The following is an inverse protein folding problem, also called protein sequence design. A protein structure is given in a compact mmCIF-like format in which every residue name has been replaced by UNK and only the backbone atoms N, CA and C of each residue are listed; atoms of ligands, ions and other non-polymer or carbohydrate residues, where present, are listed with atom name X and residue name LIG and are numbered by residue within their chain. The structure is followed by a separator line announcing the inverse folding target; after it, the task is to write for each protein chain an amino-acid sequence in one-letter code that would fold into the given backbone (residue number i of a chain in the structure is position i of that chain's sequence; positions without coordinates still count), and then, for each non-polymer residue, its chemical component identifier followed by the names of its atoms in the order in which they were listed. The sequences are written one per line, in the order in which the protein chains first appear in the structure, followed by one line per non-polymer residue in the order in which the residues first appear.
data_IF_396944595641
#
_entry.id   IF_396944595641
#
_cell.length_a   1.000
_cell.length_b   1.000
_cell.length_c   1.000
_cell.angle_alpha   90.00
_cell.angle_beta   90.00
_cell.angle_gamma   90.00
#
_symmetry.space_group_name_H-M   'P 1'
#
loop_
_entity.id
_entity.type
_entity.pdbx_description
1 polymer ?
#
# COMPACT_ATOMS: atom_id res chain seq x y z
N UNK A 1 -17.58 -33.55 -2.77
CA UNK A 1 -16.46 -34.79 -3.21
C UNK A 1 -14.97 -34.16 -3.03
N UNK A 2 -14.30 -35.06 -2.48
CA UNK A 2 -12.91 -34.91 -1.72
C UNK A 2 -12.16 -35.72 -2.71
N UNK A 3 -10.47 -35.08 -2.95
CA UNK A 3 -8.96 -36.02 -3.28
C UNK A 3 -8.74 -35.47 -4.15
N UNK A 4 -7.21 -35.57 -4.55
CA UNK A 4 -6.25 -36.47 -3.84
C UNK A 4 -5.20 -36.33 -3.28
N UNK A 5 -4.57 -37.35 -2.42
CA UNK A 5 -3.24 -37.23 -1.91
C UNK A 5 -2.14 -37.69 -2.60
N UNK A 6 -0.96 -37.79 -2.38
CA UNK A 6 -0.03 -38.94 -3.02
C UNK A 6 1.03 -39.66 -2.01
N UNK A 7 0.62 -41.08 -1.91
CA UNK A 7 1.14 -42.04 -1.00
C UNK A 7 2.12 -42.72 -1.90
N UNK A 8 3.80 -42.78 -1.26
CA UNK A 8 4.07 -43.86 -0.70
C UNK A 8 6.00 -43.94 -0.62
N UNK A 9 6.45 -44.63 0.80
CA UNK A 9 6.05 -45.96 1.25
C UNK A 9 6.89 -46.39 2.20
N UNK A 10 6.19 -47.93 2.49
CA UNK A 10 6.62 -48.81 3.61
C UNK A 10 8.17 -48.95 3.87
N UNK A 11 8.71 -48.72 5.27
CA UNK A 11 9.38 -49.84 6.00
C UNK A 11 8.89 -50.34 7.55
N UNK A 12 9.29 -51.23 8.18
CA UNK A 12 9.11 -51.87 8.91
C UNK A 12 10.21 -51.79 10.35
N UNK A 13 9.57 -51.52 11.22
CA UNK A 13 10.03 -51.24 12.79
C UNK A 13 11.25 -52.07 13.16
N UNK A 14 12.04 -51.26 14.10
CA UNK A 14 12.73 -52.07 15.67
C UNK A 14 13.78 -53.17 14.74
N UNK A 15 15.18 -52.62 15.85
CA UNK A 15 15.68 -51.82 17.00
C UNK A 15 16.78 -51.40 17.75
N UNK A 16 17.11 -50.73 18.04
CA UNK A 16 18.02 -50.47 18.89
C UNK A 16 18.18 -50.24 19.99
N UNK A 17 18.41 -50.15 21.11
CA UNK A 17 18.47 -49.51 22.43
C UNK A 17 19.39 -49.29 22.93
N UNK A 18 19.36 -47.74 23.01
CA UNK A 18 20.11 -46.98 23.19
C UNK A 18 19.68 -45.90 24.47
N UNK A 19 20.06 -45.95 25.82
CA UNK A 19 20.17 -45.18 26.70
C UNK A 19 20.41 -44.05 26.37
N UNK A 20 19.99 -42.74 26.61
CA UNK A 20 20.43 -41.09 26.42
C UNK A 20 19.47 -40.04 26.69
N UNK A 21 19.29 -39.82 27.79
CA UNK A 21 18.57 -38.89 28.22
C UNK A 21 18.24 -37.57 27.46
N UNK A 22 17.35 -38.04 26.71
CA UNK A 22 16.77 -36.71 25.97
C UNK A 22 15.90 -35.72 26.24
N UNK A 23 16.45 -34.87 26.51
CA UNK A 23 15.87 -33.53 27.02
C UNK A 23 15.31 -32.75 25.64
N UNK A 24 13.95 -32.92 26.27
CA UNK A 24 12.43 -32.10 25.03
C UNK A 24 12.77 -31.16 25.48
N UNK A 25 13.56 -30.27 24.68
CA UNK A 25 13.26 -29.14 23.78
C UNK A 25 12.25 -28.91 23.12
N UNK A 26 10.94 -28.07 23.80
CA UNK A 26 10.55 -27.68 22.53
C UNK A 26 11.16 -26.94 21.23
N UNK A 27 11.20 -27.34 20.24
CA UNK A 27 11.29 -27.14 19.19
C UNK A 27 10.10 -26.27 18.84
N UNK A 28 10.13 -25.02 19.89
CA UNK A 28 9.59 -24.00 18.77
C UNK A 28 10.16 -23.57 17.51
N UNK A 29 9.49 -24.51 16.64
CA UNK A 29 9.58 -24.13 14.97
C UNK A 29 9.29 -22.88 15.37
N UNK A 30 10.44 -21.68 15.09
CA UNK A 30 9.65 -20.41 14.66
C UNK A 30 9.61 -20.72 13.05
N UNK A 31 8.46 -20.15 12.86
CA UNK A 31 7.77 -19.84 11.07
C UNK A 31 8.36 -18.52 11.24
N UNK A 32 9.97 -18.73 10.60
CA UNK A 32 10.52 -17.56 10.25
C UNK A 32 8.95 -17.15 8.82
N UNK A 33 8.41 -16.15 9.31
CA UNK A 33 7.04 -16.03 7.90
C UNK A 33 8.25 -15.62 6.90
N UNK A 34 8.50 -15.94 6.22
CA UNK A 34 8.85 -15.78 4.68
C UNK A 34 8.47 -14.41 4.07
N UNK A 35 8.92 -13.53 3.95
CA UNK A 35 9.36 -12.12 3.28
C UNK A 35 7.71 -12.15 2.22
N UNK A 36 7.07 -11.17 2.73
CA UNK A 36 5.56 -11.28 2.27
C UNK A 36 5.80 -10.83 0.47
N UNK A 37 4.91 -11.67 -0.05
CA UNK A 37 4.98 -11.86 -1.54
C UNK A 37 5.40 -10.25 -2.33
N UNK A 38 6.13 -10.23 -2.86
CA UNK A 38 6.00 -8.68 -3.99
C UNK A 38 4.84 -8.07 -4.80
N UNK A 39 4.01 -8.37 -4.71
CA UNK A 39 2.71 -8.37 -5.45
C UNK A 39 2.02 -6.87 -5.21
N UNK A 40 2.36 -5.67 -5.73
CA UNK A 40 1.81 -4.56 -5.89
C UNK A 40 2.30 -3.38 -4.97
N UNK A 41 3.62 -3.86 -3.98
CA UNK A 41 4.07 -2.33 -3.38
C UNK A 41 5.39 -2.15 -4.26
N UNK A 42 5.37 -0.64 -4.89
CA UNK A 42 6.11 -0.10 -5.38
C UNK A 42 7.35 0.82 -5.05
N UNK A 43 7.02 0.82 -3.23
CA UNK A 43 7.80 1.29 -2.75
C UNK A 43 9.01 0.32 -2.31
N UNK A 44 10.54 1.63 -2.61
CA UNK A 44 11.51 1.24 -2.55
C UNK A 44 11.97 0.91 -0.62
N UNK A 45 11.58 -0.01 0.08
CA UNK A 45 11.64 -0.37 1.53
C UNK A 45 13.06 0.08 1.83
N UNK A 46 13.89 0.61 1.46
CA UNK A 46 15.58 1.11 1.58
C UNK A 46 15.58 2.14 2.36
N UNK A 47 15.73 1.82 3.93
CA UNK A 47 15.75 3.34 4.76
C UNK A 47 17.60 3.69 4.64
N UNK A 48 18.24 3.75 3.99
CA UNK A 48 19.37 4.27 3.42
C UNK A 48 19.22 5.23 2.38
N UNK A 49 18.10 5.19 1.93
CA UNK A 49 17.66 5.92 0.88
C UNK A 49 15.92 7.27 1.34
N UNK A 50 16.45 7.63 1.80
CA UNK A 50 14.50 8.52 2.27
C UNK A 50 14.41 9.20 1.64
N UNK A 51 12.66 8.41 0.97
CA UNK A 51 12.19 8.71 -0.31
C UNK A 51 11.02 9.33 0.76
N UNK A 52 10.46 10.85 0.62
CA UNK A 52 9.12 11.25 0.88
C UNK A 52 8.82 12.29 -0.18
N UNK A 53 7.50 12.97 0.35
CA UNK A 53 7.17 14.51 -0.17
C UNK A 53 7.72 15.66 0.67
N UNK A 54 8.01 16.60 -0.13
CA UNK A 54 8.15 18.06 0.29
C UNK A 54 7.65 18.27 1.73
N UNK A 55 7.92 18.25 2.92
CA UNK A 55 6.40 18.83 3.54
C UNK A 55 6.76 20.43 3.53
N UNK A 56 7.06 21.41 3.12
CA UNK A 56 7.33 23.06 3.12
C UNK A 56 5.85 23.02 1.49
N UNK A 57 5.44 22.20 0.97
CA UNK A 57 5.08 22.57 -0.44
C UNK A 57 3.26 21.77 -0.20
N UNK A 58 2.49 22.44 -0.84
CA UNK A 58 0.91 21.65 -0.62
C UNK A 58 1.03 20.53 -1.98
N UNK A 59 0.89 19.38 -1.78
CA UNK A 59 0.76 18.64 -2.89
C UNK A 59 -1.15 18.77 -3.19
N UNK A 60 -0.58 19.23 -4.90
CA UNK A 60 -1.69 19.37 -5.96
C UNK A 60 -1.99 17.74 -6.29
N UNK A 61 -3.54 17.52 -5.89
CA UNK A 61 -4.11 16.04 -6.31
C UNK A 61 -5.22 16.55 -7.81
N UNK A 62 -5.05 15.27 -8.19
CA UNK A 62 -6.49 15.69 -9.45
C UNK A 62 -6.74 14.09 -9.36
N UNK A 63 -8.37 14.21 -9.42
CA UNK A 63 -9.09 13.24 -10.05
C UNK A 63 -9.37 12.62 -11.23
N UNK A 64 -9.55 11.41 -11.77
CA UNK A 64 -10.14 10.65 -12.76
C UNK A 64 -11.26 9.75 -12.24
N UNK A 65 -12.53 10.03 -12.37
CA UNK A 65 -13.38 9.71 -12.00
C UNK A 65 -14.59 8.77 -12.77
N UNK A 66 -13.72 8.74 -13.96
CA UNK A 66 -13.92 7.77 -15.14
C UNK A 66 -14.81 6.61 -15.34
N UNK A 67 -15.90 6.51 -15.64
CA UNK A 67 -16.55 5.12 -15.08
C UNK A 67 -17.42 4.69 -13.76
N UNK A 68 -17.22 5.89 -12.74
CA UNK A 68 -17.53 5.64 -11.40
C UNK A 68 -18.36 6.68 -11.22
N UNK A 69 -19.06 6.69 -9.95
CA UNK A 69 -19.67 7.60 -8.74
C UNK A 69 -19.32 8.68 -8.75
N UNK A 70 -19.88 9.52 -8.94
CA UNK A 70 -18.90 11.33 -8.39
C UNK A 70 -19.00 11.50 -6.65
N UNK A 71 -19.60 10.49 -5.86
CA UNK A 71 -19.59 10.18 -4.63
C UNK A 71 -18.27 9.69 -4.26
N UNK A 72 -17.20 8.71 -4.77
CA UNK A 72 -16.48 8.26 -4.62
C UNK A 72 -15.10 9.77 -3.98
N UNK A 73 -16.00 10.43 -4.96
CA UNK A 73 -15.10 11.68 -4.28
C UNK A 73 -14.92 12.22 -3.21
N UNK A 74 -15.68 11.82 -2.25
CA UNK A 74 -16.18 12.55 -1.15
C UNK A 74 -15.08 11.38 -0.26
N UNK A 75 -15.09 10.32 -0.74
CA UNK A 75 -14.03 9.10 0.11
C UNK A 75 -12.64 9.33 0.15
N UNK A 76 -11.94 10.22 -1.22
CA UNK A 76 -10.77 10.73 -1.89
C UNK A 76 -10.52 11.60 -0.19
N UNK A 77 -11.46 12.68 -0.69
CA UNK A 77 -11.18 13.91 0.38
C UNK A 77 -11.16 13.21 1.94
N UNK A 78 -12.29 12.14 2.34
CA UNK A 78 -11.75 12.06 3.40
C UNK A 78 -10.27 10.80 3.59
N UNK A 79 -9.93 10.62 2.90
CA UNK A 79 -9.12 10.03 3.71
C UNK A 79 -7.69 10.62 2.76
N UNK A 80 -7.53 11.78 2.28
CA UNK A 80 -6.61 12.82 2.08
C UNK A 80 -6.39 13.35 3.68
N UNK A 81 -7.50 13.75 4.31
CA UNK A 81 -7.44 14.62 5.52
C UNK A 81 -7.29 13.81 6.92
N UNK A 82 -7.59 12.38 6.25
CA UNK A 82 -6.73 11.55 7.83
C UNK A 82 -5.31 11.20 7.41
N UNK A 83 -4.73 11.33 5.94
CA UNK A 83 -3.16 11.43 5.60
C UNK A 83 -2.65 12.49 6.53
N UNK A 84 -3.19 13.81 5.88
CA UNK A 84 -3.27 14.93 6.21
C UNK A 84 -2.64 15.07 7.83
N UNK A 85 -3.98 14.57 8.33
CA UNK A 85 -3.45 14.73 9.68
C UNK A 85 -2.47 13.84 10.49
N UNK A 86 -1.87 12.34 9.32
CA UNK A 86 -0.99 11.82 10.30
C UNK A 86 0.17 12.37 9.74
N UNK A 87 0.32 12.51 8.43
CA UNK A 87 2.06 13.68 7.70
C UNK A 87 1.80 14.79 8.59
N UNK A 88 0.87 15.90 8.60
CA UNK A 88 1.31 17.03 8.31
C UNK A 88 1.83 17.62 6.91
N UNK A 89 1.21 16.87 6.29
CA UNK A 89 1.08 17.77 4.80
C UNK A 89 -0.06 18.30 4.73
N UNK A 90 0.24 19.54 3.24
CA UNK A 90 -1.41 19.84 2.75
C UNK A 90 -1.74 19.65 1.49
N UNK A 91 -2.79 19.33 1.22
CA UNK A 91 -3.27 18.67 -0.40
C UNK A 91 -4.28 19.74 -0.66
N UNK A 92 -4.17 19.85 -2.09
CA UNK A 92 -4.98 20.84 -2.56
C UNK A 92 -5.82 20.11 -3.58
N UNK A 93 -6.74 20.52 -3.44
CA UNK A 93 -7.75 19.88 -4.76
C UNK A 93 -7.48 20.73 -6.25
N UNK A 94 -6.85 20.16 -7.14
CA UNK A 94 -6.67 20.91 -8.43
C UNK A 94 -7.83 20.45 -9.66
N UNK A 95 -8.63 19.97 -9.12
CA UNK A 95 -9.10 19.71 -10.53
C UNK A 95 -9.72 18.04 -10.58
N UNK A 96 -10.49 17.87 -11.50
CA UNK A 96 -10.66 16.93 -12.55
C UNK A 96 -9.70 16.49 -13.03
N UNK A 97 -9.13 14.95 -14.17
CA UNK A 97 -8.15 14.59 -14.70
C UNK A 97 -8.81 13.36 -15.98
N UNK A 98 -8.33 13.84 -16.87
CA UNK A 98 -8.45 12.11 -17.36
C UNK A 98 -6.86 11.49 -17.40
N UNK A 99 -6.10 11.83 -17.16
CA UNK A 99 -4.63 10.80 -16.52
C UNK A 99 -5.00 9.48 -15.75
N UNK A 100 -4.51 8.75 -15.94
CA UNK A 100 -4.77 7.44 -15.12
C UNK A 100 -3.55 6.82 -15.14
N UNK A 101 -3.00 6.97 -13.67
CA UNK A 101 -1.64 6.21 -13.23
C UNK A 101 -1.60 5.25 -14.06
N UNK A 102 0.01 4.65 -13.93
CA UNK A 102 0.21 3.23 -14.37
C UNK A 102 -0.32 2.76 -15.52
N UNK A 103 -0.92 3.22 -16.49
CA UNK A 103 -1.72 3.02 -17.58
C UNK A 103 -0.32 2.25 -18.84
N UNK A 104 0.72 2.67 -18.66
CA UNK A 104 1.85 2.24 -19.58
C UNK A 104 3.09 1.65 -18.57
N UNK A 105 2.50 0.74 -17.23
CA UNK A 105 3.64 0.95 -16.37
C UNK A 105 4.40 2.61 -15.47
N UNK A 106 4.89 2.11 -14.64
CA UNK A 106 5.67 2.83 -13.95
C UNK A 106 5.97 4.53 -14.12
N UNK A 107 6.31 4.97 -15.53
CA UNK A 107 6.92 5.28 -16.88
C UNK A 107 5.48 6.39 -17.04
N UNK A 108 4.39 5.99 -16.70
CA UNK A 108 3.50 6.44 -17.14
C UNK A 108 2.82 7.63 -16.31
N UNK A 109 3.77 7.41 -14.98
CA UNK A 109 3.76 8.46 -13.69
C UNK A 109 4.45 9.45 -14.14
N UNK A 110 5.49 9.80 -15.26
CA UNK A 110 5.58 11.08 -15.58
C UNK A 110 4.44 11.99 -16.04
N UNK A 111 3.15 11.66 -16.20
CA UNK A 111 1.77 12.31 -16.68
C UNK A 111 1.25 12.65 -15.68
N UNK A 112 1.68 12.15 -14.42
CA UNK A 112 1.23 13.04 -13.21
C UNK A 112 2.00 14.27 -13.01
N UNK A 113 1.47 15.62 -12.86
CA UNK A 113 2.37 17.08 -12.32
C UNK A 113 3.30 16.83 -11.70
N UNK A 114 4.16 17.17 -11.86
CA UNK A 114 5.49 17.45 -10.99
C UNK A 114 4.81 17.82 -9.69
N UNK A 115 5.43 17.71 -8.57
CA UNK A 115 4.69 17.62 -7.26
C UNK A 115 3.41 17.21 -7.09
N UNK A 116 3.22 16.51 -8.26
CA UNK A 116 1.38 16.09 -7.31
C UNK A 116 0.96 14.43 -7.48
N UNK A 117 -0.18 14.74 -7.00
CA UNK A 117 -0.88 13.32 -6.91
C UNK A 117 -1.92 12.99 -7.74
N UNK A 118 -2.09 12.04 -8.50
CA UNK A 118 -3.76 11.99 -9.72
C UNK A 118 -3.80 10.45 -8.73
N UNK A 119 -5.34 10.68 -8.68
CA UNK A 119 -6.11 9.49 -8.23
C UNK A 119 -6.77 9.05 -9.33
N UNK A 120 -6.71 8.02 -9.73
CA UNK A 120 -8.10 7.12 -10.87
C UNK A 120 -8.89 5.71 -10.62
N UNK A 121 -9.43 5.82 -11.11
CA UNK A 121 -10.26 4.19 -11.30
C UNK A 121 -9.98 3.93 -13.35
N UNK A 122 -9.21 2.81 -13.02
CA UNK A 122 -9.34 1.82 -14.51
C UNK A 122 -9.88 0.57 -14.87
N UNK A 123 -10.01 0.03 -15.62
CA UNK A 123 -9.60 -1.32 -15.76
C UNK A 123 -8.69 -2.00 -15.88
N UNK A 124 -8.20 -2.93 -15.86
CA UNK A 124 -6.95 -4.18 -16.60
C UNK A 124 -6.60 -3.99 -17.73
N UNK A 125 -7.96 -3.73 -18.55
CA UNK A 125 -7.67 -3.55 -20.05
C UNK A 125 -6.49 -1.91 -20.02
N UNK A 126 -6.56 -0.90 -19.12
CA UNK A 126 -5.90 -0.14 -19.52
C UNK A 126 -4.53 0.24 -18.34
N UNK A 127 -5.22 -0.50 -17.22
CA UNK A 127 -3.77 -0.75 -16.37
C UNK A 127 -3.62 -2.10 -16.36
N UNK A 128 -2.91 -2.46 -17.06
CA UNK A 128 -2.63 -4.12 -16.53
C UNK A 128 -2.03 -5.02 -15.39
N UNK A 129 -1.43 -4.17 -14.99
CA UNK A 129 -1.02 -4.29 -13.44
C UNK A 129 -2.81 -4.84 -12.44
N UNK A 130 -3.50 -4.05 -12.83
CA UNK A 130 -5.18 -4.13 -12.30
C UNK A 130 -5.46 -5.80 -12.49
N UNK A 131 -4.37 -6.97 -13.57
CA UNK A 131 -5.32 -8.39 -14.02
C UNK A 131 -5.47 -9.12 -12.67
N UNK A 132 -5.99 -9.99 -12.49
CA UNK A 132 -6.21 -10.95 -11.27
C UNK A 132 -6.68 -10.68 -10.57
N UNK A 133 -5.89 -10.83 -8.90
CA UNK A 133 -7.02 -10.45 -8.11
C UNK A 133 -6.52 -8.94 -7.49
N UNK A 134 -6.10 -8.02 -7.95
CA UNK A 134 -5.77 -6.58 -7.74
C UNK A 134 -6.36 -5.58 -7.96
N UNK A 135 -7.06 -5.50 -6.59
CA UNK A 135 -7.63 -4.17 -6.64
C UNK A 135 -7.25 -2.87 -6.69
N UNK A 136 -6.09 -2.50 -6.30
CA UNK A 136 -5.32 -0.92 -6.12
C UNK A 136 -4.11 -1.24 -7.06
N UNK A 137 -3.73 -0.24 -6.92
CA UNK A 137 -2.47 0.34 -7.04
C UNK A 137 -1.66 1.85 -6.46
N UNK A 138 -0.85 2.18 -5.40
CA UNK A 138 -0.50 3.28 -5.17
C UNK A 138 1.13 3.60 -5.16
N UNK A 139 1.68 4.30 -5.06
CA UNK A 139 3.14 4.45 -5.03
C UNK A 139 3.86 6.00 -6.05
N UNK A 140 4.84 6.06 -5.37
CA UNK A 140 5.84 6.93 -6.68
C UNK A 140 6.30 6.88 -7.59
N UNK A 141 6.42 7.83 -8.50
CA UNK A 141 7.33 7.87 -10.04
C UNK A 141 8.11 7.45 -9.59
N UNK A 142 9.13 7.40 -11.11
CA UNK A 142 10.48 7.55 -11.23
C UNK A 142 11.39 8.80 -11.08
N UNK A 143 9.99 9.66 -10.97
CA UNK A 143 10.41 11.16 -10.79
C UNK A 143 10.63 11.47 -9.07
N UNK A 144 11.77 11.94 -9.00
CA UNK A 144 12.56 12.19 -7.90
C UNK A 144 12.82 13.44 -7.80
N UNK A 145 13.01 14.28 -6.98
CA UNK A 145 13.97 15.58 -6.96
C UNK A 145 14.93 15.75 -5.59
N UNK A 146 16.00 16.22 -5.68
CA UNK A 146 16.82 16.46 -4.83
C UNK A 146 16.18 17.52 -3.82
N UNK A 147 16.24 18.03 -2.52
CA UNK A 147 16.32 19.07 -2.13
C UNK A 147 17.10 18.46 -0.25
N UNK A 148 18.17 19.45 -0.49
CA UNK A 148 19.66 19.04 0.30
C UNK A 148 20.16 17.77 0.21
N UNK A 149 20.43 16.90 0.61
CA UNK A 149 20.62 15.88 0.82
C UNK A 149 19.55 14.21 0.50
N UNK A 150 18.36 14.87 0.69
CA UNK A 150 17.52 14.08 0.57
C UNK A 150 16.53 13.93 -1.19
N UNK A 151 16.08 12.49 -1.26
CA UNK A 151 15.32 12.73 -2.37
C UNK A 151 13.88 12.89 -1.76
N UNK A 152 13.03 13.29 -2.85
CA UNK A 152 12.13 13.72 -2.35
C UNK A 152 10.97 13.06 -3.89
N UNK A 153 9.95 13.00 -2.91
CA UNK A 153 9.08 12.07 -4.11
C UNK A 153 8.13 13.91 -4.79
N UNK A 154 8.76 13.57 -6.12
CA UNK A 154 7.82 14.16 -6.98
C UNK A 154 6.61 14.68 -7.78
N UNK A 155 6.89 12.81 -7.73
CA UNK A 155 5.21 12.38 -8.47
C UNK A 155 4.41 11.45 -8.17
N UNK A 156 3.50 10.98 -7.45
CA UNK A 156 2.69 9.33 -7.18
C UNK A 156 1.12 9.47 -7.96
N UNK A 157 1.19 7.89 -7.72
CA UNK A 157 -0.49 7.74 -8.51
C UNK A 157 -0.96 7.02 -7.17
N UNK A 158 -2.45 6.83 -7.26
CA UNK A 158 -3.34 5.77 -6.56
C UNK A 158 -4.30 5.39 -8.32
N UNK A 159 -4.56 3.83 -8.43
CA UNK A 159 -5.34 3.65 -9.48
C UNK A 159 -6.07 2.14 -8.66
N UNK A 160 -7.26 2.39 -8.51
CA UNK A 160 -8.14 1.80 -7.90
C UNK A 160 -9.05 0.56 -9.07
N UNK A 161 -9.08 -0.64 -9.18
CA UNK A 161 -9.87 -1.00 -10.08
C UNK A 161 -11.45 -0.54 -9.82
N UNK A 162 -12.02 -0.60 -11.02
CA UNK A 162 -13.48 -0.03 -11.31
C UNK A 162 -14.66 -1.35 -10.99
N UNK A 163 -14.02 -2.24 -11.51
CA UNK A 163 -14.37 -3.86 -11.42
C UNK A 163 -14.45 -4.70 -9.55
N UNK A 164 -13.79 -3.56 -9.05
CA UNK A 164 -13.78 -3.96 -7.79
C UNK A 164 -15.03 -4.17 -6.72
N UNK A 165 -15.88 -3.10 -7.25
CA UNK A 165 -17.80 -2.53 -6.59
C UNK A 165 -17.32 -2.60 -5.15
N UNK A 166 -16.70 -1.61 -4.65
CA UNK A 166 -16.57 -1.61 -3.05
C UNK A 166 -17.54 -0.71 -2.66
N UNK A 167 -17.88 -0.78 -1.31
CA UNK A 167 -18.78 0.02 -0.47
C UNK A 167 -18.32 1.13 -0.12
N UNK A 168 -18.67 2.55 -0.26
CA UNK A 168 -18.35 3.78 0.13
C UNK A 168 -18.86 4.15 1.62
N UNK A 169 -19.19 2.92 2.34
CA UNK A 169 -19.84 3.13 4.05
C UNK A 169 -18.57 3.11 4.32
N UNK A 170 -18.29 3.97 6.03
CA UNK A 170 -17.59 3.64 6.57
C UNK A 170 -17.73 2.52 7.34
N UNK A 171 -17.87 1.37 6.79
CA UNK A 171 -17.67 -0.02 8.06
C UNK A 171 -16.27 -0.78 7.82
N UNK A 172 -16.31 -1.26 8.76
CA UNK A 172 -15.14 -2.63 9.42
C UNK A 172 -15.49 -3.66 8.03
N UNK A 173 -14.14 -4.05 7.24
CA UNK A 173 -13.86 -4.78 6.58
C UNK A 173 -13.30 -3.96 5.01
N UNK A 174 -13.85 -4.80 3.92
CA UNK A 174 -13.31 -4.33 2.63
C UNK A 174 -13.88 -3.05 2.15
N UNK A 175 -13.77 -1.88 2.39
CA UNK A 175 -14.57 -0.85 1.51
C UNK A 175 -13.27 0.41 0.99
N UNK A 176 -14.03 1.33 -0.03
CA UNK A 176 -13.71 2.37 -0.74
C UNK A 176 -12.28 3.32 -0.07
N UNK A 177 -13.27 3.10 1.63
CA UNK A 177 -11.90 3.90 2.30
C UNK A 177 -11.04 3.36 2.89
N UNK A 178 -10.60 2.60 3.06
CA UNK A 178 -9.93 0.90 3.90
C UNK A 178 -8.50 0.86 2.34
N UNK A 179 -9.52 0.75 1.00
CA UNK A 179 -8.32 0.73 -0.03
C UNK A 179 -7.71 1.84 -0.56
N UNK A 180 -8.55 2.90 -0.58
CA UNK A 180 -7.61 4.21 -0.87
C UNK A 180 -6.66 4.78 0.26
N UNK A 181 -7.15 4.42 1.42
CA UNK A 181 -5.86 5.20 2.71
C UNK A 181 -4.83 3.91 2.67
N UNK A 182 -5.17 2.41 1.86
CA UNK A 182 -3.65 1.68 1.74
C UNK A 182 -2.92 2.63 0.25
N UNK A 183 -3.59 2.73 -0.53
CA UNK A 183 -2.82 2.69 -1.59
C UNK A 183 -2.37 4.16 -1.70
N UNK A 184 -3.25 5.32 -0.88
CA UNK A 184 -2.60 6.62 -0.36
C UNK A 184 -1.71 6.58 0.99
N UNK A 185 -1.32 5.51 1.36
CA UNK A 185 0.25 5.07 2.37
C UNK A 185 1.15 4.47 1.44
N UNK A 186 0.91 4.03 0.32
CA UNK A 186 2.05 3.60 -0.62
C UNK A 186 2.48 4.75 -1.31
N UNK A 187 1.34 5.98 -1.72
CA UNK A 187 1.80 7.19 -2.52
C UNK A 187 2.66 7.91 -1.89
N UNK A 188 2.75 7.66 -0.02
CA UNK A 188 3.32 8.55 0.62
C UNK A 188 4.86 8.36 0.88
N UNK A 189 5.08 6.74 0.70
CA UNK A 189 6.29 6.36 0.81
C UNK A 189 5.93 5.05 1.32
N UNK A 190 5.31 4.92 2.08
CA UNK A 190 4.41 3.78 3.42
C UNK A 190 4.84 2.13 2.42
N UNK A 191 5.78 1.09 3.12
CA UNK A 191 5.16 0.11 2.85
C UNK A 191 4.61 -0.71 3.59
N UNK A 192 4.29 -2.54 3.11
CA UNK A 192 3.30 -2.95 4.26
C UNK A 192 3.47 -3.23 5.48
N UNK A 193 2.60 -3.49 6.32
CA UNK A 193 2.37 -3.11 7.67
C UNK A 193 2.62 -4.95 8.22
N UNK A 194 3.45 -5.29 8.96
CA UNK A 194 2.40 -6.86 9.18
C UNK A 194 1.60 -6.93 10.43
N UNK A 195 1.06 -5.61 10.72
CA UNK A 195 -0.28 -5.88 11.59
C UNK A 195 -1.12 -5.35 10.70
N UNK A 196 -2.39 -6.41 10.72
CA UNK A 196 -3.91 -6.46 10.71
C UNK A 196 -4.11 -5.36 11.31
N UNK A 197 -3.69 -4.30 12.21
CA UNK A 197 -4.75 -3.44 12.74
C UNK A 197 -4.13 -2.12 11.85
N UNK A 198 -3.33 -2.35 10.81
CA UNK A 198 -2.90 -1.24 9.81
C UNK A 198 -3.70 -1.53 8.64
N UNK A 199 -4.11 -0.38 7.89
CA UNK A 199 -4.45 -0.42 6.77
C UNK A 199 -3.45 -0.60 5.74
N UNK A 200 -2.46 -0.63 6.04
CA UNK A 200 -1.14 -1.10 5.23
C UNK A 200 -0.64 -2.45 5.41
N UNK A 201 -1.20 -3.34 6.04
CA UNK A 201 -1.15 -4.74 6.20
C UNK A 201 -2.16 -5.07 4.72
N UNK A 202 -0.48 -6.30 4.07
CA UNK A 202 -0.94 -6.30 3.05
C UNK A 202 -2.73 -7.41 2.56
N UNK A 203 -2.91 -6.90 1.37
CA UNK A 203 -4.22 -7.28 0.63
C UNK A 203 -5.90 -6.68 1.95
N UNK A 204 -6.96 -6.95 0.74
CA UNK A 204 -7.81 -6.10 1.62
C UNK A 204 -8.98 -7.33 2.38
N UNK A 205 -9.03 -7.46 3.52
CA UNK A 205 -10.30 -8.38 4.00
C UNK A 205 -11.07 -7.62 4.95
N UNK A 206 -11.81 -8.81 5.51
CA UNK A 206 -12.87 -8.64 7.23
C UNK A 206 -12.08 -7.67 7.93
N UNK A 207 -10.42 -8.09 7.94
CA UNK A 207 -9.83 -7.47 9.33
C UNK A 207 -10.19 -5.71 8.25
N UNK A 208 -9.97 -5.38 7.31
CA UNK A 208 -9.62 -3.98 7.20
C UNK A 208 -10.36 -3.38 7.90
N UNK A 209 -9.90 -1.61 8.06
CA UNK A 209 -10.39 -0.70 9.05
C UNK A 209 -10.56 0.70 7.82
N UNK A 210 -11.85 1.18 8.00
CA UNK A 210 -11.77 2.50 7.46
C UNK A 210 -11.00 3.24 8.09
N UNK A 211 -9.88 3.36 9.08
CA UNK A 211 -9.12 4.70 9.62
C UNK A 211 -7.71 4.14 9.64
N UNK A 212 -6.81 4.46 9.71
CA UNK A 212 -5.41 4.69 10.02
C UNK A 212 -5.20 3.97 11.23
N UNK A 213 -4.17 2.89 11.33
CA UNK A 213 -3.86 1.87 12.59
C UNK A 213 -2.91 2.77 13.13
N UNK A 214 -1.99 1.92 14.31
CA UNK A 214 -0.86 2.90 15.10
C UNK A 214 0.29 2.55 14.29
N UNK A 215 0.48 1.63 13.30
CA UNK A 215 2.11 1.49 12.37
C UNK A 215 1.76 2.45 11.11
N UNK A 216 0.74 2.51 10.63
CA UNK A 216 0.23 3.57 9.92
C UNK A 216 0.53 5.35 10.02
N UNK A 217 0.05 5.43 11.14
CA UNK A 217 -0.19 6.29 11.84
C UNK A 217 1.71 7.21 11.97
N UNK A 218 1.96 6.64 12.61
CA UNK A 218 3.66 5.80 13.29
C UNK A 218 4.52 6.47 11.97
N UNK A 219 4.48 5.87 10.59
CA UNK A 219 5.38 5.93 9.19
C UNK A 219 4.99 7.02 9.18
N UNK A 220 3.83 7.19 8.75
CA UNK A 220 2.87 8.75 8.35
C UNK A 220 3.59 9.91 8.97
N UNK A 221 3.82 9.58 10.37
CA UNK A 221 4.51 11.03 11.19
C UNK A 221 5.78 11.34 11.03
N UNK A 222 6.41 10.11 10.62
CA UNK A 222 7.75 10.24 10.55
C UNK A 222 8.29 10.40 9.12
N UNK A 223 7.75 10.22 7.92
CA UNK A 223 7.44 10.80 6.83
C UNK A 223 7.37 12.59 6.72
N UNK A 224 6.51 13.08 7.69
CA UNK A 224 6.23 14.40 7.92
C UNK A 224 7.76 14.83 8.64
N UNK A 225 7.70 14.07 9.98
CA UNK A 225 8.30 15.17 10.97
C UNK A 225 10.20 15.05 10.84
N UNK A 226 10.16 14.63 9.82
CA UNK A 226 11.71 14.59 9.51
C UNK A 226 12.77 15.77 9.01
N UNK A 227 13.78 16.28 9.24
CA UNK A 227 14.49 17.40 8.84
C UNK A 227 13.92 18.81 8.37
N UNK A 228 12.92 19.18 7.97
CA UNK A 228 12.38 20.14 6.93
C UNK A 228 10.77 20.49 7.61
N UNK A 229 10.06 19.33 7.92
CA UNK A 229 8.63 19.81 8.40
C UNK A 229 8.58 20.67 9.74
N UNK A 230 9.51 20.85 10.59
CA UNK A 230 9.51 21.55 11.72
C UNK A 230 9.99 23.34 11.34
N UNK A 231 10.37 23.00 10.07
CA UNK A 231 10.86 24.52 9.83
C UNK A 231 9.59 25.09 8.29
N UNK A 232 9.08 24.33 8.36
CA UNK A 232 7.76 24.62 7.44
C UNK A 232 6.43 25.63 8.78
#
# INVERSE_FOLDING_TARGET
MKRAIVMMRRVRFLSVLASGLLAVLPLAATYAAGPPSRAASWTREDPSFPFRWDPCRAIPYRVNLGGTPHRNLKVVRAALADVAQATGFTFTYAGSTHAVPYAAGRSSLRQVPAGGLTIAWASSGKVPALAGDVVGLGGPGPSYRRLGDEWQIDSAGVVIDKSAHLTTAMVDGPSLMSLVLHELGHAMGLGHSPSKADVMYEGLGRWSRPHLGPGDRAGLRQLGASGAASAC
#
